data_IF_252840990022
#
_entry.id   IF_252840990022
#
_cell.length_a   1.000
_cell.length_b   1.000
_cell.length_c   1.000
_cell.angle_alpha   90.00
_cell.angle_beta   90.00
_cell.angle_gamma   90.00
#
_symmetry.space_group_name_H-M   'P 1'
#
loop_
_entity.id
_entity.type
_entity.pdbx_description
1 polymer ?
#
# COMPACT_ATOMS: atom_id res chain seq x y z
N UNK A 1 2.80 8.48 3.90
CA UNK A 1 3.68 9.37 3.65
C UNK A 1 5.05 9.34 4.67
N UNK A 2 5.29 9.28 5.82
CA UNK A 2 6.35 9.40 6.63
C UNK A 2 7.25 8.36 6.09
N UNK A 3 7.32 7.23 5.93
CA UNK A 3 8.35 5.75 5.44
C UNK A 3 8.77 6.92 4.12
N UNK A 4 8.26 7.31 3.06
CA UNK A 4 8.95 7.74 1.71
C UNK A 4 9.56 9.25 1.79
N UNK A 5 9.07 10.13 2.74
CA UNK A 5 9.98 11.08 2.98
C UNK A 5 10.82 10.55 3.42
N UNK A 6 11.49 9.59 4.75
CA UNK A 6 12.40 9.24 5.21
C UNK A 6 13.62 8.58 4.39
N UNK A 7 12.74 7.67 3.35
CA UNK A 7 13.83 7.24 1.82
C UNK A 7 13.92 8.28 0.99
N UNK A 8 13.23 9.11 0.73
CA UNK A 8 13.39 10.70 -0.39
C UNK A 8 14.93 11.51 0.61
N UNK A 9 14.42 11.62 2.12
CA UNK A 9 16.04 12.57 2.75
C UNK A 9 17.38 11.86 2.67
N UNK A 10 16.86 10.20 2.78
CA UNK A 10 18.82 9.36 2.66
C UNK A 10 18.63 9.79 1.75
N UNK A 11 18.12 9.49 -0.11
CA UNK A 11 18.84 9.34 -1.05
C UNK A 11 18.88 10.93 -1.40
N UNK A 12 18.80 12.30 -1.39
CA UNK A 12 18.51 13.66 -1.78
C UNK A 12 19.91 13.97 -0.50
N UNK A 13 20.72 13.21 0.50
CA UNK A 13 21.35 14.08 1.20
C UNK A 13 22.75 13.16 0.92
N UNK A 14 23.65 13.70 0.56
CA UNK A 14 24.96 13.22 -0.08
C UNK A 14 25.60 12.87 0.87
N UNK A 15 26.26 11.80 0.97
CA UNK A 15 27.32 10.64 1.98
C UNK A 15 28.65 11.75 2.07
N UNK A 16 28.65 12.52 2.90
CA UNK A 16 30.19 13.19 3.51
C UNK A 16 30.74 12.32 3.70
N UNK A 17 31.34 11.87 3.16
CA UNK A 17 33.12 11.33 3.52
C UNK A 17 33.75 11.89 4.04
N UNK A 18 34.12 11.48 5.10
CA UNK A 18 35.30 11.92 5.83
C UNK A 18 36.01 10.64 7.01
N UNK A 19 36.69 10.01 6.34
CA UNK A 19 37.29 9.06 7.47
C UNK A 19 38.33 9.69 8.11
N UNK A 20 38.29 9.03 9.36
CA UNK A 20 39.41 8.86 10.15
C UNK A 20 39.50 7.87 11.31
N UNK A 21 40.83 7.10 11.42
CA UNK A 21 41.13 5.39 12.19
C UNK A 21 41.12 6.17 13.75
N UNK A 22 41.04 5.06 14.42
CA UNK A 22 41.31 5.19 15.81
C UNK A 22 40.78 4.09 16.44
N UNK A 23 41.84 2.77 17.09
CA UNK A 23 41.90 1.69 17.33
C UNK A 23 41.95 1.79 19.17
N UNK A 24 41.19 1.36 19.83
CA UNK A 24 41.23 1.31 21.18
C UNK A 24 40.29 0.23 21.99
N UNK A 25 40.70 -1.31 22.10
CA UNK A 25 40.13 -2.53 23.69
C UNK A 25 39.20 -1.91 24.58
N UNK A 26 38.38 -2.95 24.42
CA UNK A 26 38.02 -3.66 26.04
C UNK A 26 36.41 -4.20 26.36
N UNK A 27 36.04 -5.22 26.02
CA UNK A 27 35.46 -6.14 26.75
C UNK A 27 33.41 -6.42 27.15
N UNK A 28 33.08 -7.32 26.85
CA UNK A 28 31.59 -7.85 26.96
C UNK A 28 30.34 -6.98 27.18
N UNK A 29 29.90 -7.62 26.60
CA UNK A 29 28.49 -8.82 27.31
C UNK A 29 27.24 -9.08 25.55
N UNK A 30 27.41 -10.31 25.66
CA UNK A 30 26.30 -11.13 24.65
C UNK A 30 25.19 -10.67 25.15
N UNK A 31 24.15 -10.28 23.94
CA UNK A 31 22.59 -10.55 23.43
C UNK A 31 23.13 -10.63 21.92
N UNK A 32 22.25 -11.13 21.26
CA UNK A 32 22.07 -11.44 20.03
C UNK A 32 20.50 -10.44 19.85
N UNK A 33 20.91 -9.70 19.12
CA UNK A 33 19.59 -8.88 18.15
C UNK A 33 19.95 -10.11 16.57
N UNK A 34 18.90 -10.75 16.28
CA UNK A 34 19.01 -11.43 14.97
C UNK A 34 18.65 -10.22 14.22
N UNK A 35 19.57 -9.86 13.05
CA UNK A 35 19.86 -9.67 12.19
C UNK A 35 18.60 -9.18 11.32
N UNK A 36 18.03 -8.11 10.13
CA UNK A 36 17.50 -7.81 9.53
C UNK A 36 18.33 -8.33 8.28
N UNK A 37 17.89 -9.21 7.69
CA UNK A 37 18.62 -9.60 6.38
C UNK A 37 19.04 -8.65 5.44
N UNK A 38 20.62 -8.35 4.90
CA UNK A 38 21.09 -7.32 4.11
C UNK A 38 20.14 -6.43 3.14
N UNK A 39 20.17 -5.28 3.96
CA UNK A 39 19.31 -4.13 2.41
C UNK A 39 20.89 -3.87 2.04
N UNK A 40 21.40 -3.27 0.82
CA UNK A 40 21.77 -2.71 0.02
C UNK A 40 21.68 -1.27 0.71
N UNK A 41 22.85 -0.75 0.85
CA UNK A 41 22.22 0.93 1.45
C UNK A 41 21.91 1.92 0.37
N UNK A 42 21.66 1.63 -0.54
CA UNK A 42 20.45 2.44 -1.68
C UNK A 42 19.39 1.52 -1.85
N UNK A 43 18.45 2.08 -0.59
CA UNK A 43 16.75 1.74 -0.50
C UNK A 43 15.84 2.03 -1.93
N UNK A 44 15.38 0.68 -2.41
CA UNK A 44 14.78 0.21 -3.94
C UNK A 44 13.54 1.54 -3.22
N UNK A 45 12.78 2.03 -4.39
CA UNK A 45 11.85 2.83 -4.79
C UNK A 45 10.61 2.02 -4.40
N UNK A 46 11.13 0.53 -4.69
CA UNK A 46 9.87 -0.53 -4.65
C UNK A 46 10.05 -0.69 -2.99
N UNK A 47 10.70 -0.97 -2.29
CA UNK A 47 10.83 -1.31 -0.26
C UNK A 47 9.85 0.01 0.00
N UNK A 48 10.25 1.15 -0.12
CA UNK A 48 9.62 2.71 0.02
C UNK A 48 8.16 2.45 0.17
N UNK A 49 7.67 2.15 -1.20
CA UNK A 49 6.25 2.07 -1.58
C UNK A 49 5.63 0.79 -0.15
N UNK A 50 6.37 -0.19 -0.69
CA UNK A 50 5.57 -1.34 -0.33
C UNK A 50 5.27 -0.67 1.40
N UNK A 51 6.36 -0.71 2.13
CA UNK A 51 6.53 -0.45 3.17
C UNK A 51 5.41 0.71 3.50
N UNK A 52 5.19 1.59 2.83
CA UNK A 52 4.68 3.15 3.18
C UNK A 52 3.18 2.68 3.18
N UNK A 53 2.84 1.82 1.80
CA UNK A 53 1.25 1.24 1.93
C UNK A 53 0.66 -0.05 3.03
N UNK A 54 1.68 -0.36 3.42
CA UNK A 54 1.68 -1.89 4.49
C UNK A 54 1.18 -0.83 5.50
N UNK A 55 1.94 0.21 5.85
CA UNK A 55 1.83 0.46 7.16
C UNK A 55 0.62 1.20 7.58
N UNK A 56 0.59 2.43 5.98
CA UNK A 56 -1.33 2.79 5.93
C UNK A 56 -2.50 2.29 6.31
N UNK A 57 -2.38 0.97 5.27
CA UNK A 57 -3.08 -0.37 5.26
C UNK A 57 -3.09 -0.83 7.01
N UNK A 58 -2.21 -1.14 7.87
CA UNK A 58 -2.54 -1.46 8.86
C UNK A 58 -3.18 -0.36 9.95
N UNK A 59 -2.67 0.74 10.10
CA UNK A 59 -3.29 1.90 10.42
C UNK A 59 -5.03 2.21 10.11
N UNK A 60 -4.79 2.21 8.64
CA UNK A 60 -6.41 2.39 8.29
C UNK A 60 -7.18 1.07 8.89
N UNK A 61 -6.53 -0.14 8.83
CA UNK A 61 -7.43 -1.30 9.44
C UNK A 61 -7.70 -1.10 11.05
N UNK A 62 -6.71 -0.44 11.83
CA UNK A 62 -7.27 -0.19 13.05
C UNK A 62 -7.82 0.25 13.29
N UNK A 63 -7.95 1.64 12.87
CA UNK A 63 -9.04 2.72 12.42
C UNK A 63 -10.54 1.97 12.57
N UNK A 64 -10.43 1.41 11.09
CA UNK A 64 -11.71 1.14 10.59
C UNK A 64 -12.26 -0.54 11.99
N UNK A 65 -11.56 -1.16 12.93
CA UNK A 65 -12.16 -1.87 13.63
C UNK A 65 -12.80 -0.95 14.82
N UNK A 66 -11.50 -0.05 15.16
CA UNK A 66 -12.29 1.03 16.08
C UNK A 66 -13.25 1.76 16.17
N UNK A 67 -13.88 1.82 14.48
CA UNK A 67 -14.94 2.72 14.16
C UNK A 67 -16.28 1.73 13.72
N UNK A 68 -15.76 0.67 13.66
CA UNK A 68 -16.90 0.11 13.79
C UNK A 68 -17.52 -0.49 15.28
N UNK A 69 -16.38 -1.01 16.01
CA UNK A 69 -17.20 -0.90 17.42
C UNK A 69 -17.78 0.05 18.37
N UNK A 70 -16.89 1.27 17.83
CA UNK A 70 -17.70 2.42 18.23
C UNK A 70 -19.25 2.44 17.82
N UNK A 71 -19.83 2.26 16.53
CA UNK A 71 -20.98 2.04 15.73
C UNK A 71 -21.64 0.94 16.58
N UNK A 72 -21.28 0.15 16.93
CA UNK A 72 -21.97 -1.53 17.04
C UNK A 72 -22.52 -1.77 18.81
N UNK A 73 -21.79 -0.61 19.51
CA UNK A 73 -21.91 -0.92 21.22
C UNK A 73 -23.57 -0.88 20.93
N UNK A 74 -24.24 -1.07 21.57
CA UNK A 74 -25.53 -1.27 22.30
C UNK A 74 -25.57 -0.13 22.94
N UNK A 75 -26.49 1.12 22.90
CA UNK A 75 -26.45 1.98 24.06
C UNK A 75 -26.36 1.50 25.15
N UNK A 76 -25.90 2.09 26.26
CA UNK A 76 -25.91 1.98 27.89
C UNK A 76 -27.68 2.62 27.71
N UNK A 77 -28.60 2.29 28.64
CA UNK A 77 -29.55 3.22 28.99
C UNK A 77 -29.32 4.74 29.42
N UNK A 78 -29.49 5.84 28.55
CA UNK A 78 -29.64 6.90 28.76
C UNK A 78 -28.83 7.71 28.40
N UNK A 79 -28.52 7.75 27.14
CA UNK A 79 -27.89 8.84 26.53
C UNK A 79 -28.66 8.87 24.98
N UNK A 80 -29.16 10.10 24.98
CA UNK A 80 -30.46 10.49 24.13
C UNK A 80 -29.74 11.95 23.10
N UNK A 81 -28.99 12.18 22.47
CA UNK A 81 -28.94 13.05 21.54
C UNK A 81 -27.55 12.68 20.33
N UNK A 82 -28.06 12.99 18.92
CA UNK A 82 -27.61 12.83 17.88
C UNK A 82 -27.50 11.75 17.33
N UNK A 83 -28.91 11.18 16.85
CA UNK A 83 -29.56 10.01 15.89
C UNK A 83 -29.52 10.56 14.43
N UNK A 84 -28.52 10.78 14.08
CA UNK A 84 -28.74 11.00 12.60
C UNK A 84 -28.83 10.19 11.57
N UNK A 85 -30.25 10.00 11.09
CA UNK A 85 -31.01 9.40 10.27
C UNK A 85 -30.17 9.14 9.28
N UNK A 86 -29.99 7.40 9.36
CA UNK A 86 -29.18 6.30 8.55
C UNK A 86 -30.09 5.16 8.40
N UNK A 87 -31.00 4.85 7.34
CA UNK A 87 -32.09 3.82 7.68
C UNK A 87 -31.32 2.71 8.43
N UNK A 88 -31.45 2.37 9.52
CA UNK A 88 -31.49 1.06 10.17
C UNK A 88 -32.54 0.01 9.95
N UNK A 89 -32.33 -0.51 8.76
CA UNK A 89 -32.83 -1.93 8.40
C UNK A 89 -32.40 -2.88 9.47
N UNK A 90 -33.31 -3.14 10.52
CA UNK A 90 -33.25 -4.05 11.02
C UNK A 90 -33.31 -5.83 10.74
N UNK A 91 -32.28 -6.14 9.86
CA UNK A 91 -32.37 -7.26 9.10
C UNK A 91 -31.74 -8.38 10.66
N UNK A 92 -32.57 -9.13 10.74
CA UNK A 92 -31.78 -10.38 11.57
C UNK A 92 -30.84 -11.24 10.70
N UNK A 93 -29.77 -11.43 11.19
CA UNK A 93 -28.27 -11.81 10.76
C UNK A 93 -27.25 -11.25 11.66
N UNK A 94 -26.88 -12.37 12.28
CA UNK A 94 -25.87 -12.78 13.02
C UNK A 94 -24.28 -11.84 12.05
N UNK A 95 -24.47 -10.34 12.31
CA UNK A 95 -23.02 -9.79 11.23
C UNK A 95 -22.08 -9.95 12.06
N UNK A 96 -20.96 -10.78 11.56
CA UNK A 96 -19.95 -10.54 11.57
C UNK A 96 -18.73 -9.51 11.91
N UNK A 97 -17.96 -9.78 13.19
CA UNK A 97 -17.19 -8.68 12.91
C UNK A 97 -15.93 -8.32 12.04
N UNK A 98 -15.61 -6.99 11.66
CA UNK A 98 -14.22 -7.57 10.69
C UNK A 98 -13.45 -7.89 11.11
N UNK A 99 -13.13 -8.13 12.55
CA UNK A 99 -12.09 -9.49 12.90
C UNK A 99 -12.35 -10.58 12.40
N UNK A 100 -13.31 -11.11 12.09
CA UNK A 100 -14.05 -12.63 11.84
C UNK A 100 -13.89 -12.74 10.58
N UNK A 101 -14.11 -11.71 9.96
CA UNK A 101 -14.43 -11.73 8.31
C UNK A 101 -13.23 -11.93 8.21
N UNK A 102 -11.99 -10.85 8.71
CA UNK A 102 -10.70 -11.16 8.37
C UNK A 102 -9.88 -12.71 8.19
N UNK A 103 -10.38 -13.04 9.57
CA UNK A 103 -10.05 -14.36 10.30
C UNK A 103 -10.59 -15.96 9.21
N UNK A 104 -11.38 -15.22 8.42
CA UNK A 104 -11.93 -16.40 7.54
C UNK A 104 -11.46 -15.71 6.15
N UNK A 105 -10.58 -14.98 5.85
CA UNK A 105 -10.21 -14.60 4.54
C UNK A 105 -10.89 -13.74 3.96
N UNK A 106 -12.08 -13.27 4.17
CA UNK A 106 -12.69 -11.92 3.65
C UNK A 106 -12.47 -10.97 4.44
N UNK A 107 -11.93 -9.57 3.66
CA UNK A 107 -11.53 -8.28 3.49
C UNK A 107 -13.22 -7.96 3.38
N UNK A 108 -13.41 -7.10 4.38
CA UNK A 108 -14.81 -6.10 4.30
C UNK A 108 -14.77 -5.01 3.32
N UNK A 109 -16.08 -5.34 2.83
CA UNK A 109 -15.98 -4.78 1.14
C UNK A 109 -15.52 -3.38 1.22
N UNK A 110 -16.23 -2.23 2.41
CA UNK A 110 -16.11 -1.25 2.66
C UNK A 110 -14.50 -0.54 2.92
N UNK A 111 -13.65 -1.98 3.50
CA UNK A 111 -12.50 -1.85 3.76
C UNK A 111 -11.62 -2.04 2.48
N UNK A 112 -11.78 -3.20 1.93
CA UNK A 112 -11.04 -3.36 0.44
C UNK A 112 -11.31 -2.40 -0.54
N UNK A 113 -12.25 -1.31 -0.42
CA UNK A 113 -12.80 0.07 -1.42
C UNK A 113 -11.65 0.90 -0.86
N UNK A 114 -11.88 1.12 0.42
CA UNK A 114 -10.61 2.14 1.01
C UNK A 114 -8.53 1.23 0.50
N UNK A 115 -8.84 0.36 0.12
CA UNK A 115 -7.49 -0.47 0.15
C UNK A 115 -7.48 -0.04 -1.40
N UNK A 116 -9.00 -0.08 -2.21
CA UNK A 116 -8.46 0.24 -3.49
C UNK A 116 -8.35 1.94 -3.78
N UNK A 117 -8.45 2.67 -2.88
CA UNK A 117 -8.08 4.32 -3.63
C UNK A 117 -6.75 4.58 -2.99
N UNK A 118 -6.14 3.78 -1.49
CA UNK A 118 -4.85 4.01 -1.22
C UNK A 118 -3.95 3.50 -2.33
N UNK A 119 -3.85 2.53 -3.39
CA UNK A 119 -3.14 2.08 -4.08
C UNK A 119 -3.18 2.84 -5.19
N UNK A 120 -4.54 3.63 -5.63
CA UNK A 120 -4.48 4.47 -6.47
C UNK A 120 -3.65 6.00 -6.29
N UNK A 121 -3.48 6.63 -5.08
CA UNK A 121 -3.02 7.54 -4.50
C UNK A 121 -1.51 6.92 -4.75
N UNK A 122 -0.76 6.43 -3.96
CA UNK A 122 0.60 5.89 -4.49
C UNK A 122 0.93 5.86 -5.69
N UNK A 123 -0.44 5.67 -6.93
CA UNK A 123 0.15 5.82 -8.15
C UNK A 123 0.29 7.18 -8.22
N UNK A 124 -0.83 8.22 -7.75
CA UNK A 124 -0.91 9.09 -8.09
C UNK A 124 0.54 9.77 -7.62
N UNK A 125 0.75 9.70 -6.50
CA UNK A 125 2.54 10.13 -6.12
C UNK A 125 3.66 9.67 -6.75
N UNK A 126 3.53 8.55 -7.82
CA UNK A 126 4.66 7.72 -8.22
C UNK A 126 3.90 9.05 -9.83
N UNK A 127 3.45 9.18 -10.29
CA UNK A 127 2.95 9.97 -11.54
C UNK A 127 3.17 11.40 -11.24
N UNK A 128 2.73 12.00 -9.80
CA UNK A 128 3.30 13.42 -9.80
C UNK A 128 4.27 13.92 -9.73
N UNK A 129 4.22 15.46 -10.52
CA UNK A 129 5.97 15.96 -10.90
C UNK A 129 6.00 15.72 -12.47
N UNK A 130 5.25 15.28 -13.37
CA UNK A 130 5.73 15.37 -14.64
C UNK A 130 6.35 16.41 -15.12
N UNK A 131 7.07 16.04 -16.12
CA UNK A 131 8.26 17.11 -16.57
C UNK A 131 7.80 18.40 -17.63
N UNK A 132 6.77 19.88 -16.63
CA UNK A 132 7.13 20.97 -17.12
C UNK A 132 6.69 21.37 -15.54
N UNK A 133 7.30 22.26 -14.97
CA UNK A 133 7.06 23.02 -13.94
C UNK A 133 6.66 24.32 -14.32
N UNK A 134 5.78 24.22 -15.45
CA UNK A 134 4.73 24.99 -14.92
C UNK A 134 3.35 24.69 -14.58
N UNK A 135 3.43 25.84 -14.03
CA UNK A 135 2.25 25.92 -12.75
C UNK A 135 0.67 25.23 -13.05
N UNK A 136 0.81 24.68 -14.02
CA UNK A 136 -0.60 24.36 -14.92
C UNK A 136 -1.24 22.77 -14.90
N UNK A 137 -0.02 22.05 -14.98
CA UNK A 137 -0.54 20.32 -14.64
C UNK A 137 -1.33 20.08 -14.05
N UNK A 138 -2.76 19.78 -14.24
CA UNK A 138 -3.33 19.21 -13.19
C UNK A 138 -3.33 17.94 -12.32
N UNK A 139 -2.12 17.65 -12.01
CA UNK A 139 -1.89 16.40 -11.40
C UNK A 139 -0.05 16.69 -10.59
N UNK A 140 -0.59 17.83 -9.61
CA UNK A 140 0.38 18.17 -8.89
C UNK A 140 0.03 18.02 -7.24
N UNK A 141 0.05 16.94 -6.59
CA UNK A 141 -0.31 16.51 -5.48
C UNK A 141 0.42 17.73 -4.51
N UNK A 142 1.34 18.09 -4.67
CA UNK A 142 1.88 19.36 -3.92
C UNK A 142 0.49 20.54 -3.71
N UNK A 143 -0.08 21.05 -4.66
CA UNK A 143 -1.43 22.00 -4.81
C UNK A 143 -2.12 21.09 -3.61
N UNK A 144 -2.38 20.08 -3.71
CA UNK A 144 -3.43 19.47 -2.84
C UNK A 144 -3.00 19.20 -1.00
N UNK A 145 -1.30 19.48 -1.20
CA UNK A 145 -1.13 18.85 0.40
C UNK A 145 -0.94 20.12 1.11
N UNK A 146 -2.06 20.01 2.03
CA UNK A 146 -1.98 21.05 2.96
C UNK A 146 -0.88 21.49 3.56
N UNK A 147 -0.75 23.03 3.37
CA UNK A 147 0.43 24.05 3.96
C UNK A 147 1.91 23.66 4.17
N UNK A 148 2.15 22.72 5.29
CA UNK A 148 3.34 22.72 6.09
C UNK A 148 3.83 21.19 4.97
N UNK A 149 3.41 20.61 4.26
CA UNK A 149 3.41 19.13 3.61
C UNK A 149 4.36 19.82 2.68
N UNK A 150 3.64 20.91 1.81
CA UNK A 150 4.08 21.18 0.25
C UNK A 150 5.72 20.62 0.28
N UNK A 151 6.65 20.95 0.68
CA UNK A 151 7.99 21.18 0.36
C UNK A 151 8.40 19.80 0.94
N UNK A 152 8.07 18.89 1.83
CA UNK A 152 8.44 17.11 2.01
C UNK A 152 7.80 16.51 0.41
N UNK A 153 6.90 17.13 -0.14
CA UNK A 153 6.18 15.96 -1.19
C UNK A 153 6.69 16.49 -2.27
N UNK A 154 7.58 18.19 -2.83
CA UNK A 154 8.36 18.19 -3.65
C UNK A 154 9.91 16.91 -3.71
N UNK A 155 9.50 17.18 -2.31
CA UNK A 155 11.13 16.31 -2.14
C UNK A 155 10.81 14.99 -2.67
N UNK A 156 9.81 14.46 -2.09
CA UNK A 156 9.65 12.77 -2.46
C UNK A 156 9.52 12.85 -4.29
N UNK A 157 8.64 13.66 -4.42
CA UNK A 157 8.71 14.16 -6.21
C UNK A 157 9.41 13.76 -6.79
N UNK A 158 10.89 14.89 -6.54
CA UNK A 158 12.39 14.75 -6.67
C UNK A 158 12.76 13.71 -6.57
N UNK A 159 12.92 12.84 -5.66
CA UNK A 159 13.39 12.01 -6.10
C UNK A 159 13.22 10.99 -6.42
N UNK A 160 11.70 10.49 -6.59
CA UNK A 160 11.35 9.77 -7.18
C UNK A 160 11.50 10.13 -8.86
N UNK A 161 11.48 11.02 -9.05
CA UNK A 161 12.26 11.92 -10.61
C UNK A 161 13.71 11.12 -11.16
N UNK A 162 14.38 11.66 -10.00
CA UNK A 162 15.65 11.42 -10.27
C UNK A 162 15.98 9.83 -10.62
N UNK A 163 15.52 8.69 -9.64
CA UNK A 163 15.17 7.64 -9.60
C UNK A 163 14.64 7.03 -10.63
N UNK A 164 13.35 7.23 -11.41
CA UNK A 164 12.98 6.69 -12.82
C UNK A 164 13.67 7.49 -14.04
N UNK A 165 14.78 8.61 -13.78
CA UNK A 165 15.73 8.96 -14.95
C UNK A 165 16.78 7.96 -14.75
N UNK A 166 16.94 7.73 -13.82
CA UNK A 166 18.66 6.77 -13.58
C UNK A 166 18.13 5.53 -13.96
N UNK A 167 16.81 4.88 -14.02
CA UNK A 167 16.77 3.96 -14.49
C UNK A 167 17.06 3.46 -15.97
N UNK A 168 17.73 2.67 -16.00
CA UNK A 168 18.37 2.14 -17.53
C UNK A 168 16.89 1.57 -18.28
N UNK A 169 17.20 1.81 -19.53
CA UNK A 169 15.83 1.44 -20.47
C UNK A 169 16.41 -0.11 -20.71
N UNK A 170 15.07 -0.50 -20.58
CA UNK A 170 15.02 -2.02 -21.02
C UNK A 170 15.70 -1.50 -22.60
N UNK A 171 16.38 -2.82 -22.94
CA UNK A 171 17.05 -2.75 -24.26
C UNK A 171 15.73 -3.07 -25.18
N UNK A 172 14.79 -3.02 -25.93
CA UNK A 172 13.80 -3.80 -26.08
C UNK A 172 13.20 -2.39 -27.81
N UNK A 173 13.67 -3.20 -28.52
CA UNK A 173 13.04 -3.17 -30.30
C UNK A 173 12.48 -1.74 -30.49
N UNK A 174 12.88 -1.87 -32.07
CA UNK A 174 12.57 -0.34 -32.81
C UNK A 174 11.18 -0.54 -33.14
N UNK A 175 10.32 0.24 -32.23
CA UNK A 175 9.09 0.31 -31.88
C UNK A 175 9.15 2.00 -32.48
N UNK A 176 8.34 2.55 -33.57
CA UNK A 176 8.24 4.29 -33.53
C UNK A 176 7.36 4.56 -32.58
N UNK A 177 8.00 5.62 -32.10
CA UNK A 177 7.51 6.09 -30.65
C UNK A 177 6.37 7.07 -31.53
N UNK A 178 4.88 7.23 -30.67
CA UNK A 178 4.57 8.01 -31.16
C UNK A 178 4.51 9.54 -30.57
N UNK A 179 4.25 10.64 -31.68
CA UNK A 179 4.83 11.74 -31.36
C UNK A 179 4.31 12.15 -30.24
N UNK A 180 4.88 12.69 -29.09
CA UNK A 180 4.37 13.19 -27.50
C UNK A 180 5.20 12.73 -26.52
N UNK A 181 4.98 11.43 -26.37
CA UNK A 181 5.18 10.58 -25.06
C UNK A 181 6.53 10.91 -24.74
N UNK A 182 6.86 11.45 -23.77
CA UNK A 182 7.80 11.76 -22.81
C UNK A 182 9.10 10.37 -22.51
N UNK A 183 10.58 10.49 -22.20
CA UNK A 183 10.84 8.72 -22.05
C UNK A 183 10.74 8.59 -20.23
N UNK A 184 10.21 9.76 -19.52
CA UNK A 184 10.30 9.69 -18.26
C UNK A 184 8.60 9.13 -17.65
N UNK A 185 7.30 9.14 -18.20
CA UNK A 185 6.36 8.70 -18.33
C UNK A 185 6.43 7.13 -18.63
N UNK A 186 6.78 6.99 -20.00
CA UNK A 186 6.98 5.31 -20.26
C UNK A 186 7.53 4.71 -19.01
N UNK A 187 8.58 5.21 -18.37
CA UNK A 187 9.27 4.89 -17.68
C UNK A 187 8.62 4.44 -16.37
N UNK A 188 8.09 5.29 -15.52
CA UNK A 188 6.50 5.29 -14.56
C UNK A 188 6.02 4.12 -14.64
N UNK A 189 5.33 4.33 -16.08
CA UNK A 189 4.15 3.39 -16.40
C UNK A 189 4.71 1.70 -16.71
N UNK A 190 6.05 1.49 -16.77
CA UNK A 190 6.92 -0.07 -16.76
C UNK A 190 6.52 -0.37 -15.64
N UNK A 191 7.48 0.73 -14.58
CA UNK A 191 8.00 0.61 -13.24
C UNK A 191 6.61 0.21 -12.53
N UNK A 192 5.48 1.01 -12.80
CA UNK A 192 4.41 1.06 -11.99
C UNK A 192 3.55 -0.54 -12.53
N UNK A 193 3.35 -0.91 -13.96
CA UNK A 193 2.90 -2.13 -14.02
C UNK A 193 3.77 -3.63 -13.59
N UNK A 194 5.38 -3.37 -13.33
CA UNK A 194 5.96 -4.50 -12.09
C UNK A 194 5.54 -4.28 -11.18
N UNK A 195 5.27 -3.57 -10.50
CA UNK A 195 5.31 -3.68 -8.94
C UNK A 195 4.59 -2.99 -8.44
N UNK A 196 3.46 -2.84 -9.12
CA UNK A 196 2.17 -2.37 -8.07
C UNK A 196 1.41 -3.15 -7.46
N UNK A 197 1.47 -4.80 -8.10
CA UNK A 197 1.44 -6.31 -7.55
C UNK A 197 1.85 -6.64 -5.83
N UNK A 198 3.37 -6.27 -6.21
CA UNK A 198 4.20 -6.17 -4.62
C UNK A 198 3.69 -5.31 -4.02
N UNK A 199 3.32 -3.62 -4.15
CA UNK A 199 2.61 -3.16 -3.47
C UNK A 199 1.18 -3.36 -2.83
N UNK A 200 0.35 -4.22 -3.16
CA UNK A 200 -0.44 -4.60 -3.39
C UNK A 200 -0.64 -5.71 -2.23
N UNK A 201 0.03 -6.63 -2.36
CA UNK A 201 0.43 -8.14 -1.67
C UNK A 201 1.45 -7.26 -0.21
N UNK A 202 1.81 -6.30 -0.20
CA UNK A 202 2.50 -5.52 0.90
C UNK A 202 1.19 -5.11 2.12
N UNK A 203 -0.06 -4.48 1.27
CA UNK A 203 -1.01 -3.94 1.72
C UNK A 203 -1.81 -5.46 2.48
N UNK A 204 -2.14 -6.34 1.75
CA UNK A 204 -2.55 -7.44 2.25
C UNK A 204 -2.03 -8.53 3.39
N UNK A 205 -0.43 -8.43 3.25
CA UNK A 205 0.49 -8.73 4.19
C UNK A 205 0.16 -8.02 5.70
N UNK A 206 0.09 -6.50 5.40
CA UNK A 206 -0.28 -5.79 6.48
C UNK A 206 -1.67 -6.56 8.03
N UNK A 207 -2.30 -6.98 6.65
CA UNK A 207 -3.30 -7.11 7.54
C UNK A 207 -3.64 -8.06 8.40
N UNK A 208 -2.05 -9.09 8.28
CA UNK A 208 -2.32 -10.34 9.25
C UNK A 208 -1.49 -9.92 10.34
N UNK A 209 -0.83 -8.73 10.48
CA UNK A 209 -0.45 -8.46 11.90
C UNK A 209 -1.10 -8.16 12.72
N UNK A 210 -1.23 -8.36 14.39
CA UNK A 210 -1.69 -8.04 14.86
C UNK A 210 -1.77 -6.46 15.33
N UNK A 211 -3.18 -5.89 14.93
CA UNK A 211 -3.01 -3.76 16.16
C UNK A 211 -2.39 -3.76 17.33
N UNK A 212 -3.01 -4.63 18.28
CA UNK A 212 -2.22 -4.51 19.51
C UNK A 212 -0.90 -4.71 19.89
N UNK A 213 -0.18 -5.89 19.29
CA UNK A 213 1.25 -5.96 19.10
C UNK A 213 1.48 -6.40 17.36
N UNK A 214 1.97 -5.16 16.76
CA UNK A 214 2.23 -4.93 15.30
C UNK A 214 3.38 -6.09 15.36
N UNK A 215 4.19 -6.72 15.63
CA UNK A 215 5.43 -7.66 16.02
C UNK A 215 5.00 -8.79 15.53
N UNK A 216 3.66 -9.21 16.14
CA UNK A 216 3.19 -10.44 16.31
C UNK A 216 2.63 -10.58 14.88
N UNK A 217 2.06 -12.00 14.25
CA UNK A 217 1.35 -12.61 12.79
C UNK A 217 0.44 -13.23 13.76
N UNK A 218 -1.00 -13.02 13.16
CA UNK A 218 -2.30 -13.85 12.96
C UNK A 218 -1.88 -14.60 12.44
N UNK A 219 -1.60 -15.71 12.62
CA UNK A 219 -1.36 -16.78 12.09
C UNK A 219 -3.10 -17.35 11.44
N UNK A 220 -4.11 -17.24 11.80
CA UNK A 220 -4.92 -17.77 11.43
C UNK A 220 -5.56 -16.79 10.13
N UNK A 221 -4.99 -15.30 10.42
CA UNK A 221 -5.57 -14.72 9.16
C UNK A 221 -4.49 -14.72 8.10
N UNK A 222 -2.89 -15.11 8.14
CA UNK A 222 -2.19 -15.43 7.62
C UNK A 222 -2.45 -16.46 6.70
N UNK A 223 -3.01 -17.51 7.15
CA UNK A 223 -3.32 -18.96 6.87
C UNK A 223 -4.34 -18.56 5.75
N UNK A 224 -5.35 -18.16 6.46
CA UNK A 224 -6.41 -17.90 5.63
C UNK A 224 -6.46 -17.08 4.14
N UNK A 225 -5.43 -15.73 4.34
CA UNK A 225 -5.30 -15.13 2.95
C UNK A 225 -3.67 -16.15 2.05
N UNK A 226 -3.07 -16.72 2.73
CA UNK A 226 -1.59 -16.85 1.87
C UNK A 226 -1.81 -18.41 1.89
N UNK A 227 -2.56 -19.45 2.86
CA UNK A 227 -2.84 -20.89 2.74
C UNK A 227 -1.57 -21.79 3.76
N UNK A 228 -1.52 -22.94 3.53
CA UNK A 228 -0.58 -23.30 4.26
C UNK A 228 0.80 -24.13 3.57
N UNK A 229 2.02 -24.55 3.99
CA UNK A 229 3.36 -24.66 3.21
C UNK A 229 3.53 -23.99 2.11
N UNK A 230 3.60 -22.36 2.21
CA UNK A 230 4.42 -22.13 0.85
C UNK A 230 6.45 -22.28 0.81
N UNK A 231 6.11 -23.37 1.34
CA UNK A 231 7.70 -23.43 0.99
C UNK A 231 7.88 -23.97 -0.88
N UNK A 232 8.03 -23.01 -1.77
CA UNK A 232 8.13 -23.31 -3.00
C UNK A 232 9.57 -24.15 -2.64
N UNK A 233 9.90 -25.25 -2.92
CA UNK A 233 10.47 -25.82 -3.44
C UNK A 233 9.90 -26.60 -4.86
N UNK A 234 10.84 -26.18 -6.16
CA UNK A 234 10.66 -26.87 -6.95
C UNK A 234 10.41 -28.32 -7.33
N UNK A 235 9.43 -28.93 -7.54
CA UNK A 235 9.16 -30.76 -7.70
C UNK A 235 8.29 -31.36 -6.51
N UNK A 236 7.38 -30.92 -5.81
CA UNK A 236 6.87 -31.54 -5.20
C UNK A 236 5.20 -31.31 -5.20
N UNK A 237 4.29 -32.20 -6.00
CA UNK A 237 3.08 -32.09 -6.20
C UNK A 237 2.44 -32.28 -4.59
N UNK A 238 2.51 -31.41 -3.62
CA UNK A 238 1.25 -32.18 -2.44
C UNK A 238 0.57 -30.32 -2.68
N UNK A 239 -0.53 -31.50 -2.07
CA UNK A 239 -1.62 -30.01 -2.32
C UNK A 239 -1.44 -28.91 -1.84
N UNK A 240 -1.58 -27.96 -2.37
CA UNK A 240 -1.31 -26.81 -1.58
C UNK A 240 -2.50 -25.93 -1.22
N UNK A 241 -2.81 -25.79 -0.33
CA UNK A 241 -4.57 -24.84 -0.32
C UNK A 241 -4.08 -24.04 -0.52
N UNK A 242 -4.14 -23.04 -1.71
CA UNK A 242 -4.21 -21.49 -2.46
C UNK A 242 -4.86 -20.60 -1.06
N UNK A 243 -4.68 -19.78 -0.40
CA UNK A 243 -5.48 -19.09 0.21
C UNK A 243 -6.13 -17.61 -0.41
N UNK A 244 -6.89 -17.12 -0.04
CA UNK A 244 -8.05 -16.10 -0.42
C UNK A 244 -7.48 -15.00 -1.34
N UNK A 245 -5.94 -14.56 -1.32
CA UNK A 245 -5.38 -13.92 -1.92
C UNK A 245 -5.10 -14.31 -3.34
N UNK A 246 -4.69 -15.37 -3.43
CA UNK A 246 -4.44 -15.97 -4.76
C UNK A 246 -5.95 -16.26 -5.56
N UNK A 247 -7.17 -16.32 -4.96
CA UNK A 247 -8.43 -16.57 -5.24
C UNK A 247 -9.72 -15.58 -5.38
N UNK A 248 -9.41 -14.81 -4.86
CA UNK A 248 -9.99 -13.51 -4.39
C UNK A 248 -9.35 -12.08 -4.53
N UNK A 249 -8.52 -12.27 -4.06
CA UNK A 249 -7.71 -11.06 -3.93
C UNK A 249 -5.79 -10.56 -4.82
N UNK A 250 -5.80 -11.22 -5.53
CA UNK A 250 -5.01 -11.40 -6.90
C UNK A 250 -4.99 -10.18 -7.87
N UNK A 251 -4.30 -9.35 -7.59
CA UNK A 251 -3.99 -7.76 -8.25
C UNK A 251 -4.76 -7.69 -9.42
N UNK A 252 -4.51 -8.73 -10.39
CA UNK A 252 -4.96 -8.75 -11.45
C UNK A 252 -6.64 -8.84 -11.64
N UNK A 253 -6.97 -9.39 -10.70
CA UNK A 253 -8.65 -10.21 -10.73
C UNK A 253 -9.27 -9.47 -9.67
N UNK A 254 -8.73 -9.05 -8.58
CA UNK A 254 -9.83 -8.40 -7.66
C UNK A 254 -10.40 -7.38 -8.13
N UNK A 255 -11.68 -7.02 -7.64
CA UNK A 255 -12.99 -6.06 -8.03
C UNK A 255 -13.93 -5.62 -6.39
N UNK A 256 -13.83 -4.69 -6.61
CA UNK A 256 -14.91 -4.24 -6.16
C UNK A 256 -16.11 -4.76 -6.34
N UNK A 257 -17.04 -4.87 -5.41
CA UNK A 257 -18.92 -4.95 -5.51
C UNK A 257 -19.37 -3.92 -5.70
N UNK A 258 -20.42 -3.73 -6.38
CA UNK A 258 -21.54 -2.68 -5.58
C UNK A 258 -22.09 -3.05 -4.63
N UNK A 259 -21.91 -1.96 -3.75
CA UNK A 259 -22.79 -2.02 -2.44
C UNK A 259 -24.39 -2.04 -2.93
N UNK A 260 -25.06 -2.68 -2.17
CA UNK A 260 -26.56 -2.92 -2.76
C UNK A 260 -27.39 -1.79 -2.67
N UNK A 261 -26.99 -0.50 -2.39
CA UNK A 261 -27.42 0.51 -2.37
C UNK A 261 -26.96 1.73 -3.30
N UNK A 262 -26.05 1.17 -4.32
CA UNK A 262 -25.51 2.30 -5.38
C UNK A 262 -26.16 1.21 -6.84
N UNK A 263 -26.93 2.47 -7.81
CA UNK A 263 -26.88 1.97 -8.60
C UNK A 263 -25.92 0.79 -10.09
N UNK A 264 -26.15 -0.42 -9.94
CA UNK A 264 -25.27 -1.10 -10.89
C UNK A 264 -24.95 -0.96 -11.84
N UNK A 265 -23.78 -0.43 -12.16
CA UNK A 265 -22.83 0.24 -12.58
C UNK A 265 -22.24 -1.37 -13.16
N UNK A 266 -22.79 -1.62 -14.83
CA UNK A 266 -22.17 -3.33 -15.33
C UNK A 266 -20.61 -3.50 -15.34
N UNK A 267 -19.99 -2.00 -15.07
CA UNK A 267 -18.45 -2.53 -15.15
C UNK A 267 -17.89 -1.91 -13.61
N UNK A 268 -17.80 -3.16 -12.75
CA UNK A 268 -16.85 -3.24 -12.06
C UNK A 268 -15.58 -3.25 -12.56
N UNK A 269 -14.79 -2.38 -12.38
CA UNK A 269 -12.91 -2.43 -12.47
C UNK A 269 -12.37 -3.33 -11.53
N UNK A 270 -11.36 -4.08 -12.36
CA UNK A 270 -9.90 -4.74 -11.31
C UNK A 270 -9.55 -3.63 -10.47
N UNK A 271 -8.64 -3.61 -9.86
CA UNK A 271 -7.40 -3.02 -8.96
C UNK A 271 -7.14 -2.48 -10.05
N UNK A 272 -6.23 -3.38 -11.16
CA UNK A 272 -5.22 -2.83 -12.25
C UNK A 272 -5.93 -1.84 -12.57
N UNK A 273 -7.35 -2.11 -13.44
CA UNK A 273 -8.19 -1.53 -13.78
C UNK A 273 -7.89 0.27 -13.13
N UNK A 274 -8.59 0.60 -12.28
CA UNK A 274 -9.37 0.89 -11.14
C UNK A 274 -7.77 2.22 -10.50
N UNK A 275 -6.52 0.95 -10.64
CA UNK A 275 -5.48 2.17 -10.76
C UNK A 275 -5.13 2.62 -11.35
N UNK A 276 -5.61 2.62 -13.23
CA UNK A 276 -5.06 3.50 -14.48
C UNK A 276 -6.23 4.18 -14.70
N UNK A 277 -7.08 4.66 -13.64
CA UNK A 277 -8.29 5.51 -13.83
C UNK A 277 -7.59 7.27 -13.13
N UNK A 278 -7.77 8.51 -14.22
CA UNK A 278 -7.91 9.77 -13.67
C UNK A 278 -8.41 9.84 -12.22
N UNK A 279 -7.88 10.86 -11.92
CA UNK A 279 -8.17 11.28 -10.36
C UNK A 279 -9.49 11.59 -10.63
N UNK A 280 -10.80 11.26 -9.36
CA UNK A 280 -12.32 12.44 -9.38
C UNK A 280 -11.79 12.96 -7.90
N UNK A 281 -11.68 14.59 -8.51
CA UNK A 281 -11.13 15.66 -6.88
C UNK A 281 -13.07 15.62 -7.11
#
# INVERSE_FOLDING_TARGET
MGKLEEWATTSVTPQAGGGEAQASDSSQSSSHPTSPTSQSPNGDLLAAFVESAAVETFFLWHRYKKEWHHKNKKPQEGSQLLQTTLDRDSGDGGDQTPEQQLQSGTIPTDFLRLMFYTLADYKDILYSGGVDNTSDSDNNIVLEASGDKQDEMKKIQKAIDEYIKSLKQAASVPKPQPPGQQPSEKKREEWWNNNAKHIWEGMICALTHKTDNPQEVDEKVKKAFFGENNNKNPGTTSGTTNGTYETQYDYNSVKLDNSDTQAKSNDNPTLEEFSKRPTFF
#
